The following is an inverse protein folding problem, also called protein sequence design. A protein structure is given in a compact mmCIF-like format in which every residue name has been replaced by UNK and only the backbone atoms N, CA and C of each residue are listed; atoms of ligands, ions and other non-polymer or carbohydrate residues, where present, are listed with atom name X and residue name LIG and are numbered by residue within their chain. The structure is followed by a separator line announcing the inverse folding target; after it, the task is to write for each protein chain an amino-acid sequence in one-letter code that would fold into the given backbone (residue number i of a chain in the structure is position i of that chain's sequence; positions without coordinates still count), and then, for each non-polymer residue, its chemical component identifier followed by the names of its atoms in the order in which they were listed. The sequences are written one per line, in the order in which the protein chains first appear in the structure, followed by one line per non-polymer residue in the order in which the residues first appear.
data_IF_132299261322
#
_entry.id   IF_132299261322
#
_cell.length_a   1.000
_cell.length_b   1.000
_cell.length_c   1.000
_cell.angle_alpha   90.00
_cell.angle_beta   90.00
_cell.angle_gamma   90.00
#
_symmetry.space_group_name_H-M   'P 1'
#
loop_
_entity.id
_entity.type
_entity.pdbx_description
1 polymer ?
#
# COMPACT_ATOMS: atom_id res chain seq x y z
N UNK A 1 17.86 35.92 5.84
CA UNK A 1 17.18 34.67 6.37
C UNK A 1 17.04 33.58 5.36
N UNK A 2 17.81 32.71 5.75
CA UNK A 2 18.23 31.14 5.07
C UNK A 2 16.52 30.74 5.45
N UNK A 3 15.73 30.89 4.33
CA UNK A 3 14.45 30.29 3.49
C UNK A 3 14.55 28.36 4.09
N UNK A 4 14.23 27.91 5.33
CA UNK A 4 14.28 26.75 5.95
C UNK A 4 13.43 26.11 4.37
N UNK A 5 13.88 24.92 3.55
CA UNK A 5 13.43 24.35 2.85
C UNK A 5 13.18 22.94 3.90
N UNK A 6 12.49 21.73 3.93
CA UNK A 6 12.70 20.71 4.35
C UNK A 6 13.46 20.01 2.93
N UNK A 7 14.62 18.78 3.73
CA UNK A 7 14.93 18.36 2.76
C UNK A 7 14.11 17.38 1.76
N UNK A 8 14.30 17.25 0.53
CA UNK A 8 13.86 16.05 -0.21
C UNK A 8 14.08 14.75 0.63
N UNK A 9 13.39 13.83 1.35
CA UNK A 9 14.02 12.64 1.85
C UNK A 9 13.13 11.56 1.27
N UNK A 10 14.54 10.52 0.88
CA UNK A 10 14.69 9.36 0.32
C UNK A 10 13.07 8.47 1.81
N UNK A 11 12.25 7.96 1.39
CA UNK A 11 11.49 6.78 2.40
C UNK A 11 11.44 5.72 2.35
N UNK A 12 11.65 5.16 3.20
CA UNK A 12 11.35 3.76 3.38
C UNK A 12 10.36 3.15 3.51
N UNK A 13 9.62 2.25 3.19
CA UNK A 13 8.20 1.93 3.19
C UNK A 13 7.81 0.19 3.27
N UNK A 14 7.01 -0.08 3.87
CA UNK A 14 6.47 -1.75 3.25
C UNK A 14 5.28 -1.85 3.01
N UNK A 15 5.08 -2.74 2.20
CA UNK A 15 3.42 -2.67 1.71
C UNK A 15 3.33 -4.44 1.90
N UNK A 16 2.05 -5.00 2.59
CA UNK A 16 1.24 -6.59 2.48
C UNK A 16 0.58 -6.53 1.22
N UNK A 17 0.99 -7.66 0.81
CA UNK A 17 -0.18 -7.92 -0.66
C UNK A 17 -0.93 -9.09 0.09
N UNK A 18 -1.90 -8.79 0.33
CA UNK A 18 -3.05 -9.57 0.82
C UNK A 18 -3.94 -9.88 -0.72
N UNK A 19 -4.24 -11.14 -0.38
CA UNK A 19 -5.26 -11.60 -1.35
C UNK A 19 -6.15 -12.47 -1.09
N UNK A 20 -7.31 -12.11 -1.57
CA UNK A 20 -8.64 -12.79 -1.96
C UNK A 20 -8.71 -13.43 -3.33
N UNK A 21 -8.93 -15.01 -3.60
CA UNK A 21 -8.87 -15.44 -5.00
C UNK A 21 -7.68 -14.69 -5.69
N UNK A 22 -7.57 -13.74 -6.72
CA UNK A 22 -6.84 -13.02 -7.76
C UNK A 22 -7.19 -11.45 -7.58
N UNK A 23 -8.19 -10.96 -6.24
CA UNK A 23 -8.22 -9.56 -5.88
C UNK A 23 -7.49 -9.33 -4.76
N UNK A 24 -6.59 -8.06 -5.02
CA UNK A 24 -5.27 -7.80 -4.24
C UNK A 24 -6.22 -6.91 -2.80
N UNK A 25 -6.09 -6.65 -1.73
CA UNK A 25 -6.29 -5.79 -0.67
C UNK A 25 -5.32 -4.83 -1.47
N UNK A 26 -6.59 -3.30 -1.47
CA UNK A 26 -5.70 -1.70 -1.47
C UNK A 26 -6.56 -1.00 -1.16
N UNK A 27 -6.12 0.15 -0.83
CA UNK A 27 -6.86 1.14 -0.41
C UNK A 27 -7.23 2.51 -1.32
N UNK A 28 -7.87 2.98 -1.64
CA UNK A 28 -8.56 3.69 -2.54
C UNK A 28 -7.51 5.36 -2.54
N UNK A 29 -6.90 5.92 -3.41
CA UNK A 29 -6.05 7.15 -3.63
C UNK A 29 -6.86 7.67 -4.79
N UNK A 30 -7.46 8.91 -3.65
CA UNK A 30 -8.01 10.08 -4.34
C UNK A 30 -7.15 11.20 -5.07
N UNK A 31 -7.37 11.48 -6.68
CA UNK A 31 -7.21 13.31 -6.46
C UNK A 31 -7.87 14.62 -5.90
N UNK A 32 -7.42 15.33 -5.99
CA UNK A 32 -7.74 16.45 -5.52
C UNK A 32 -9.64 17.16 -5.27
N UNK A 33 -9.85 16.51 -6.35
CA UNK A 33 -11.80 16.41 -6.41
C UNK A 33 -11.89 15.13 -6.15
N UNK A 34 -11.80 14.47 -5.09
CA UNK A 34 -12.62 13.15 -4.53
C UNK A 34 -12.63 12.10 -5.43
N UNK A 35 -12.27 12.20 -6.77
CA UNK A 35 -12.29 10.89 -7.46
C UNK A 35 -10.96 10.00 -7.57
N UNK A 36 -11.59 8.82 -7.23
CA UNK A 36 -10.14 7.35 -7.20
C UNK A 36 -9.37 7.41 -7.93
N UNK A 37 -8.24 8.06 -8.55
CA UNK A 37 -7.09 8.06 -9.81
C UNK A 37 -6.17 6.74 -9.19
N UNK A 38 -5.90 6.02 -8.27
CA UNK A 38 -5.38 4.78 -8.07
C UNK A 38 -5.61 4.30 -6.75
N UNK A 39 -4.92 2.67 -6.80
CA UNK A 39 -5.18 2.09 -5.83
C UNK A 39 -3.58 1.57 -5.06
N UNK A 40 -3.18 1.82 -3.71
CA UNK A 40 -2.02 1.06 -2.91
C UNK A 40 -2.69 0.20 -1.75
N UNK A 41 -2.04 -1.04 -1.97
CA UNK A 41 -1.69 -2.14 -0.70
C UNK A 41 -1.26 -1.25 0.45
N UNK A 42 -1.70 -2.25 1.54
CA UNK A 42 -1.82 -1.53 3.12
C UNK A 42 0.04 -1.93 3.15
N UNK A 43 -0.14 -1.06 4.54
CA UNK A 43 1.53 -0.77 5.00
C UNK A 43 1.87 0.81 4.61
N UNK A 44 2.73 1.16 5.56
CA UNK A 44 3.33 2.29 5.69
C UNK A 44 4.57 2.34 5.60
N UNK A 45 5.72 3.49 6.62
CA UNK A 45 6.99 3.99 6.72
C UNK A 45 7.46 3.05 7.83
N UNK A 46 8.50 2.35 7.49
CA UNK A 46 9.56 2.05 8.40
C UNK A 46 9.95 2.80 9.60
N UNK A 47 9.69 2.64 10.96
CA UNK A 47 10.50 3.83 11.65
C UNK A 47 11.73 3.88 11.94
N UNK A 48 12.47 4.01 12.67
CA UNK A 48 13.78 4.67 12.77
C UNK A 48 13.74 3.26 13.99
N UNK A 49 14.98 2.40 13.63
CA UNK A 49 15.05 1.62 15.06
C UNK A 49 14.30 0.15 14.60
N UNK A 50 13.57 -0.03 13.42
CA UNK A 50 12.34 -1.05 13.22
C UNK A 50 12.74 -1.68 11.65
N UNK A 51 12.75 -2.87 11.96
CA UNK A 51 13.19 -3.75 10.80
C UNK A 51 11.59 -3.63 9.88
N UNK A 52 11.76 -3.84 8.71
CA UNK A 52 10.62 -4.31 7.33
C UNK A 52 9.34 -5.30 7.77
N UNK A 53 9.94 -6.24 9.19
CA UNK A 53 9.21 -7.49 9.08
C UNK A 53 8.38 -6.20 10.54
N UNK A 54 8.71 -5.89 11.43
CA UNK A 54 8.32 -5.35 12.11
C UNK A 54 6.90 -4.21 11.91
N UNK A 55 8.10 -3.52 10.95
CA UNK A 55 6.83 -2.23 10.03
C UNK A 55 5.59 -3.04 9.74
N UNK A 56 5.99 -3.74 9.18
CA UNK A 56 4.69 -4.84 8.35
C UNK A 56 3.73 -5.15 9.59
N UNK A 57 4.12 -5.73 10.13
CA UNK A 57 2.77 -6.00 11.42
C UNK A 57 2.70 -4.88 12.26
N UNK A 58 3.47 -4.28 12.25
CA UNK A 58 2.62 -2.84 13.57
C UNK A 58 1.63 -1.97 12.50
N UNK A 59 1.79 -2.05 11.28
CA UNK A 59 1.22 -1.38 9.88
C UNK A 59 -0.05 -1.98 9.80
N UNK A 60 -0.03 -3.18 9.74
CA UNK A 60 -1.46 -4.18 9.49
C UNK A 60 -2.65 -4.09 11.40
N UNK A 61 -1.50 -4.25 12.21
CA UNK A 61 -1.94 -3.66 13.63
C UNK A 61 -2.75 -2.56 13.81
N UNK A 62 -2.07 -1.87 13.41
CA UNK A 62 -2.72 0.09 13.39
C UNK A 62 -4.00 0.28 12.33
N UNK A 63 -4.31 -0.31 11.35
CA UNK A 63 -4.82 -0.06 10.29
C UNK A 63 -6.28 -1.01 10.28
N UNK A 64 -5.84 -2.43 10.16
CA UNK A 64 -7.07 -3.40 9.99
C UNK A 64 -6.84 -4.05 11.62
N UNK A 65 -6.46 -3.70 12.97
CA UNK A 65 -6.37 -4.35 14.05
C UNK A 65 -6.02 -5.92 13.95
N UNK A 66 -5.66 -6.36 12.78
CA UNK A 66 -5.26 -7.31 12.60
C UNK A 66 -3.85 -8.31 12.76
N UNK A 67 -3.41 -9.30 13.06
CA UNK A 67 -2.04 -9.67 12.95
C UNK A 67 -1.90 -10.32 11.59
N UNK A 68 -0.38 -10.55 10.58
CA UNK A 68 -0.57 -10.99 9.79
C UNK A 68 0.67 -12.78 9.60
N UNK A 69 0.79 -12.72 8.13
CA UNK A 69 1.67 -13.70 8.21
C UNK A 69 2.43 -13.75 7.12
N UNK A 70 3.59 -12.91 7.28
CA UNK A 70 4.32 -12.84 5.80
C UNK A 70 4.96 -14.68 5.50
N UNK A 71 4.21 -14.68 3.34
CA UNK A 71 4.24 -15.91 2.88
C UNK A 71 5.25 -15.52 1.38
N UNK A 72 6.33 -16.12 1.57
CA UNK A 72 7.32 -16.09 0.76
C UNK A 72 8.85 -14.89 0.94
N UNK A 73 8.61 -14.19 -0.64
CA UNK A 73 10.23 -13.53 -0.55
C UNK A 73 9.05 -12.58 -0.35
N UNK A 74 10.60 -11.49 -0.04
CA UNK A 74 10.43 -9.62 -0.08
C UNK A 74 10.73 -9.64 -1.33
N UNK A 75 9.94 -8.57 -2.12
CA UNK A 75 10.52 -7.79 -3.42
C UNK A 75 10.89 -6.25 -2.83
N UNK A 76 11.30 -5.80 -3.54
CA UNK A 76 12.10 -3.96 -3.66
C UNK A 76 11.76 -3.41 -4.75
N UNK A 77 10.83 -2.20 -4.29
CA UNK A 77 10.77 -1.20 -5.46
C UNK A 77 11.38 0.20 -5.23
N UNK A 78 11.63 0.36 -6.20
CA UNK A 78 12.26 1.96 -6.38
C UNK A 78 11.13 2.66 -6.92
N UNK A 79 10.96 3.79 -6.53
CA UNK A 79 9.55 4.94 -6.86
C UNK A 79 10.04 6.27 -6.23
N UNK A 80 10.17 6.43 -7.78
CA UNK A 80 10.12 8.12 -7.78
C UNK A 80 9.13 8.58 -8.55
N UNK A 81 8.11 9.48 -8.39
CA UNK A 81 6.83 10.14 -8.76
C UNK A 81 6.87 11.50 -8.18
N UNK A 82 5.89 12.38 -8.89
CA UNK A 82 5.33 13.97 -8.25
C UNK A 82 4.20 13.36 -8.10
N UNK A 83 4.12 14.65 -6.67
CA UNK A 83 2.89 14.77 -6.23
C UNK A 83 2.56 16.17 -5.76
N UNK A 84 1.69 16.33 -5.79
CA UNK A 84 1.58 17.96 -6.35
C UNK A 84 2.31 19.08 -6.77
N UNK A 85 3.32 18.48 -7.57
CA UNK A 85 4.57 19.39 -8.18
C UNK A 85 5.52 19.26 -6.85
N UNK A 86 6.22 18.27 -6.41
CA UNK A 86 7.02 17.92 -5.31
C UNK A 86 7.35 16.40 -5.96
N UNK A 87 8.83 16.52 -5.77
CA UNK A 87 8.91 15.09 -6.49
C UNK A 87 9.15 13.93 -4.92
N UNK A 88 8.54 12.94 -4.90
CA UNK A 88 8.67 12.04 -3.87
C UNK A 88 9.60 11.22 -4.41
N UNK A 89 10.30 9.96 -3.39
CA UNK A 89 10.89 9.47 -3.78
C UNK A 89 11.08 8.16 -2.51
N UNK A 90 10.76 6.92 -2.67
CA UNK A 90 10.76 5.94 -1.89
C UNK A 90 10.95 4.77 -2.44
N UNK A 91 12.23 3.86 -1.61
CA UNK A 91 12.60 2.39 -1.55
C UNK A 91 11.03 1.89 -0.86
N UNK A 92 10.34 1.12 -1.28
CA UNK A 92 9.14 -0.31 -0.76
C UNK A 92 9.71 -1.88 -0.95
N UNK A 93 9.72 -2.13 0.11
CA UNK A 93 9.88 -3.57 0.64
C UNK A 93 7.88 -4.40 0.43
N UNK A 94 8.04 -5.09 -0.69
CA UNK A 94 6.52 -5.57 -0.68
C UNK A 94 6.68 -6.93 -0.18
N UNK A 95 6.01 -7.54 0.11
CA UNK A 95 5.71 -9.29 0.04
C UNK A 95 4.48 -9.93 0.28
N UNK A 96 3.98 -10.80 -0.27
CA UNK A 96 2.49 -11.55 0.11
C UNK A 96 2.58 -11.97 1.50
N UNK A 97 1.50 -11.87 1.90
CA UNK A 97 0.78 -12.24 3.36
C UNK A 97 -0.14 -12.75 3.46
N UNK A 98 -0.82 -13.45 4.75
CA UNK A 98 -2.27 -13.66 5.27
C UNK A 98 -2.13 -13.16 6.33
N UNK A 99 -3.77 -12.33 6.27
CA UNK A 99 -4.22 -12.05 7.46
C UNK A 99 -4.52 -13.24 8.60
N UNK A 100 -4.24 -12.83 9.62
CA UNK A 100 -4.90 -13.72 10.46
C UNK A 100 -6.33 -13.64 10.57
N UNK A 101 -7.13 -12.61 10.45
CA UNK A 101 -8.67 -12.61 10.88
C UNK A 101 -9.45 -12.70 9.50
N UNK A 102 -10.22 -14.17 9.01
CA UNK A 102 -10.31 -15.09 8.26
C UNK A 102 -11.82 -13.67 7.94
N UNK A 103 -11.91 -13.27 8.99
CA UNK A 103 -13.38 -12.29 8.70
C UNK A 103 -13.14 -11.04 7.64
N UNK A 104 -12.22 -10.62 7.48
CA UNK A 104 -11.85 -9.79 6.59
C UNK A 104 -11.83 -10.43 4.96
N UNK A 105 -11.29 -11.55 4.81
CA UNK A 105 -11.55 -12.10 3.69
C UNK A 105 -13.49 -11.92 2.85
N UNK A 106 -14.00 -11.80 3.59
CA UNK A 106 -15.44 -12.38 3.78
C UNK A 106 -16.21 -10.84 3.77
N UNK A 107 -15.49 -9.57 3.59
CA UNK A 107 -15.94 -8.32 3.46
C UNK A 107 -15.64 -7.59 2.31
N UNK A 108 -16.58 -6.90 1.63
CA UNK A 108 -16.60 -6.17 0.20
C UNK A 108 -15.46 -5.13 0.54
N UNK A 109 -15.23 -4.46 1.52
CA UNK A 109 -14.90 -3.14 2.35
C UNK A 109 -14.58 -3.12 3.66
N UNK A 110 -13.34 -2.57 3.66
CA UNK A 110 -12.72 -3.02 4.97
C UNK A 110 -12.61 -1.48 5.33
N UNK A 111 -13.15 -0.81 6.50
CA UNK A 111 -13.10 0.86 6.74
C UNK A 111 -11.98 0.84 8.11
N UNK A 112 -11.22 2.02 7.53
CA UNK A 112 -9.70 2.02 8.93
C UNK A 112 -9.40 3.28 8.89
N UNK A 113 -8.76 3.90 9.74
CA UNK A 113 -8.40 5.12 10.08
C UNK A 113 -7.10 4.81 9.66
N UNK A 114 -6.67 5.98 9.07
CA UNK A 114 -4.71 6.22 8.99
C UNK A 114 -4.12 6.68 10.07
N UNK A 115 -2.81 6.54 9.99
CA UNK A 115 -2.19 7.34 11.13
C UNK A 115 -2.66 8.93 11.55
N UNK A 116 -3.38 9.34 10.26
CA UNK A 116 -3.53 11.18 10.81
C UNK A 116 -5.18 11.17 11.13
N UNK A 117 -5.61 9.93 11.45
CA UNK A 117 -7.51 10.18 11.60
C UNK A 117 -7.96 10.54 10.65
N UNK A 118 -7.75 10.33 9.08
CA UNK A 118 -8.41 10.31 8.32
C UNK A 118 -9.16 8.77 7.93
N UNK A 119 -10.66 8.76 7.74
CA UNK A 119 -11.18 8.05 6.98
C UNK A 119 -10.06 6.99 6.29
N UNK A 120 -9.78 6.25 5.94
CA UNK A 120 -9.49 5.21 3.99
C UNK A 120 -10.36 3.83 4.59
N UNK A 121 -10.22 3.56 3.11
CA UNK A 121 -11.15 2.13 2.81
C UNK A 121 -10.42 1.26 1.80
N UNK A 122 -10.23 0.46 2.12
CA UNK A 122 -9.94 -0.86 1.37
C UNK A 122 -10.57 -1.57 1.46
N UNK A 123 -10.58 -2.32 -0.38
CA UNK A 123 -11.26 -3.13 -1.15
C UNK A 123 -10.61 -4.06 -1.58
N UNK A 124 -11.04 -5.30 -2.32
CA UNK A 124 -10.06 -6.09 -2.91
C UNK A 124 -10.85 -6.02 -4.37
N UNK A 125 -9.73 -5.70 -4.79
CA UNK A 125 -9.07 -4.89 -6.72
C UNK A 125 -8.74 -6.63 -7.34
N UNK A 126 -9.46 -6.56 -8.57
CA UNK A 126 -8.43 -7.97 -9.19
C UNK A 126 -8.31 -6.94 -10.61
N UNK A 127 -7.73 -7.31 -11.27
CA UNK A 127 -6.40 -6.50 -12.37
C UNK A 127 -7.25 -5.62 -13.70
N UNK A 128 -7.95 -6.84 -14.03
CA UNK A 128 -9.11 -5.76 -15.31
C UNK A 128 -9.83 -5.11 -15.20
N UNK A 129 -10.70 -4.91 -13.88
CA UNK A 129 -11.09 -4.31 -13.09
C UNK A 129 -10.92 -3.07 -13.06
N UNK A 130 -9.00 -2.72 -12.79
CA UNK A 130 -8.69 -1.59 -12.37
C UNK A 130 -7.91 -1.41 -13.85
N UNK A 131 -7.80 -1.77 -14.89
CA UNK A 131 -7.41 -1.30 -16.11
C UNK A 131 -8.82 -0.88 -16.86
N UNK A 132 -10.13 -1.41 -17.05
CA UNK A 132 -10.91 -1.26 -17.66
C UNK A 132 -11.31 -0.30 -17.00
N UNK A 133 -11.11 0.50 -15.60
CA UNK A 133 -11.99 1.59 -14.83
C UNK A 133 -10.85 2.99 -15.31
N UNK A 134 -9.12 2.41 -15.79
CA UNK A 134 -8.60 3.19 -15.93
C UNK A 134 -7.93 4.04 -14.46
N UNK A 135 -7.60 2.66 -13.49
CA UNK A 135 -7.33 2.97 -11.98
C UNK A 135 -5.77 2.88 -11.85
N UNK A 136 -4.56 3.69 -11.48
CA UNK A 136 -3.68 2.74 -11.04
C UNK A 136 -3.22 2.42 -10.18
N UNK A 137 -1.98 1.24 -10.08
CA UNK A 137 -1.80 0.50 -9.13
C UNK A 137 -0.47 0.82 -8.84
N UNK A 138 -0.29 1.95 -7.66
CA UNK A 138 0.64 2.32 -6.71
C UNK A 138 1.08 1.00 -5.76
N UNK A 139 2.64 1.07 -5.87
CA UNK A 139 3.66 2.03 -6.15
C UNK A 139 3.70 1.73 -7.78
N UNK A 140 4.49 2.76 -8.64
CA UNK A 140 4.65 2.19 -9.94
C UNK A 140 5.62 1.25 -10.30
N UNK A 141 4.76 -0.07 -11.19
CA UNK A 141 5.79 -0.90 -11.64
C UNK A 141 5.67 -2.42 -10.28
N UNK A 142 4.60 -2.40 -9.59
CA UNK A 142 4.07 -3.24 -8.70
C UNK A 142 3.35 -4.15 -9.54
N UNK A 143 2.87 -4.32 -10.15
CA UNK A 143 2.25 -4.81 -11.10
C UNK A 143 3.03 -6.13 -12.04
N UNK A 144 4.19 -5.63 -12.01
CA UNK A 144 5.20 -6.56 -12.43
C UNK A 144 5.82 -7.76 -11.76
N UNK A 145 5.68 -7.65 -10.54
CA UNK A 145 5.95 -8.27 -9.14
C UNK A 145 4.66 -9.40 -9.08
N UNK A 146 3.65 -8.72 -9.21
CA UNK A 146 2.39 -9.53 -8.30
C UNK A 146 2.03 -10.78 -9.34
N UNK A 147 2.41 -11.82 -8.58
CA UNK A 147 2.73 -13.32 -9.92
C UNK A 147 0.70 -13.92 -9.75
N UNK A 148 -0.07 -13.55 -9.32
CA UNK A 148 -1.20 -13.51 -9.57
C UNK A 148 -1.68 -13.21 -10.67
N UNK A 149 -1.24 -11.88 -11.12
CA UNK A 149 -1.72 -11.29 -12.41
C UNK A 149 -0.79 -11.03 -13.30
N UNK A 150 -0.25 -12.42 -13.44
CA UNK A 150 0.73 -12.69 -14.17
C UNK A 150 -0.35 -13.21 -15.59
N UNK A 151 -0.46 -13.31 -16.62
CA UNK A 151 -0.80 -13.85 -18.00
C UNK A 151 -0.73 -15.37 -18.20
#
# INVERSE_FOLDING_TARGET
MTVWRPSQQIRVKVIGLAWRKDQLLAAEVEDDSGRIKGVRPLGGAIEFGESREEALHREFQEELETAIRVVGPWHLLENIYEHHGATGHEYIFAADIELADESLYERDEIRYSELDETAATARWFGRDRLREAGIDLYPTGLERLLSRWRD
#
